data_IF_659242985569
#
_entry.id   IF_659242985569
#
_cell.length_a   1.000
_cell.length_b   1.000
_cell.length_c   1.000
_cell.angle_alpha   90.00
_cell.angle_beta   90.00
_cell.angle_gamma   90.00
#
_symmetry.space_group_name_H-M   'P 1'
#
loop_
_entity.id
_entity.type
_entity.pdbx_description
1 polymer ?
#
# COMPACT_ATOMS: atom_id res chain seq x y z
N UNK A 1 24.95 -62.09 -29.26
CA UNK A 1 23.72 -60.48 -29.53
C UNK A 1 24.81 -59.95 -28.77
N UNK A 2 25.74 -59.10 -29.21
CA UNK A 2 26.34 -58.09 -28.62
C UNK A 2 25.62 -56.76 -28.87
N UNK A 3 25.58 -55.85 -27.96
CA UNK A 3 25.06 -54.79 -28.09
C UNK A 3 25.97 -53.75 -28.44
N UNK A 4 25.79 -52.31 -29.06
CA UNK A 4 26.80 -51.61 -29.55
C UNK A 4 26.78 -50.69 -28.52
N UNK A 5 27.96 -50.64 -28.11
CA UNK A 5 28.06 -49.56 -26.76
C UNK A 5 28.58 -48.26 -27.46
N UNK A 6 26.90 -47.29 -27.26
CA UNK A 6 27.29 -46.46 -28.11
C UNK A 6 28.23 -45.08 -27.31
N UNK A 7 29.14 -45.30 -28.06
CA UNK A 7 30.27 -44.15 -27.41
C UNK A 7 30.10 -42.78 -27.62
N UNK A 8 29.54 -42.63 -26.52
CA UNK A 8 29.25 -40.53 -26.80
C UNK A 8 30.47 -40.20 -26.35
N UNK A 9 30.86 -39.09 -27.80
CA UNK A 9 31.61 -38.70 -28.68
C UNK A 9 32.02 -37.84 -27.34
N UNK A 10 33.24 -37.12 -27.36
CA UNK A 10 33.69 -36.37 -25.94
C UNK A 10 33.22 -34.85 -26.22
N UNK A 11 33.09 -35.07 -27.81
CA UNK A 11 32.55 -33.20 -27.92
C UNK A 11 30.97 -33.38 -27.40
N UNK A 12 30.13 -34.48 -27.42
CA UNK A 12 28.85 -34.16 -26.84
C UNK A 12 28.70 -34.24 -25.50
N UNK A 13 29.47 -34.65 -24.65
CA UNK A 13 29.98 -34.48 -22.93
C UNK A 13 30.35 -33.20 -22.20
N UNK A 14 31.42 -32.76 -23.90
CA UNK A 14 31.46 -30.98 -23.50
C UNK A 14 30.15 -30.01 -23.63
N UNK A 15 30.43 -30.50 -24.68
CA UNK A 15 28.80 -29.52 -25.14
C UNK A 15 27.36 -29.75 -24.02
N UNK A 16 27.30 -30.78 -23.67
CA UNK A 16 26.10 -30.95 -22.66
C UNK A 16 26.89 -30.61 -21.06
N UNK A 17 28.05 -30.11 -20.77
CA UNK A 17 28.73 -29.24 -19.60
C UNK A 17 28.82 -27.75 -19.82
N UNK A 18 29.17 -27.57 -21.06
CA UNK A 18 29.16 -26.03 -21.18
C UNK A 18 27.22 -25.26 -21.41
N UNK A 19 26.68 -26.13 -22.23
CA UNK A 19 25.13 -26.07 -21.98
C UNK A 19 24.48 -25.85 -20.49
N UNK A 20 24.88 -27.14 -19.50
CA UNK A 20 24.62 -26.81 -18.42
C UNK A 20 24.94 -25.75 -17.11
N UNK A 21 26.50 -25.36 -17.63
CA UNK A 21 27.26 -24.39 -16.88
C UNK A 21 26.34 -23.15 -17.26
N UNK A 22 26.02 -23.14 -18.79
CA UNK A 22 25.70 -21.37 -18.99
C UNK A 22 24.06 -21.69 -18.42
N UNK A 23 23.40 -22.19 -18.28
CA UNK A 23 21.97 -22.22 -18.01
C UNK A 23 21.89 -22.16 -16.45
N UNK A 24 22.80 -22.63 -15.99
CA UNK A 24 23.01 -22.28 -14.26
C UNK A 24 23.33 -21.60 -13.73
N UNK A 25 24.55 -20.50 -14.70
CA UNK A 25 25.08 -19.53 -14.76
C UNK A 25 23.53 -18.20 -14.85
N UNK A 26 22.65 -18.61 -16.14
CA UNK A 26 21.99 -17.63 -15.64
C UNK A 26 20.98 -17.59 -15.52
N UNK A 27 20.09 -19.03 -14.71
CA UNK A 27 18.94 -18.76 -13.71
C UNK A 27 19.74 -18.37 -12.37
N UNK A 28 20.93 -18.81 -11.80
CA UNK A 28 21.52 -18.04 -10.73
C UNK A 28 21.72 -16.61 -10.70
N UNK A 29 21.95 -16.30 -12.01
CA UNK A 29 22.00 -14.21 -11.93
C UNK A 29 20.59 -13.62 -11.64
N UNK A 30 19.35 -14.76 -12.58
CA UNK A 30 18.44 -13.41 -12.35
C UNK A 30 17.69 -14.37 -11.36
N UNK A 31 17.84 -15.50 -10.59
CA UNK A 31 17.31 -15.47 -9.04
C UNK A 31 17.87 -14.84 -8.04
N UNK A 32 19.89 -14.38 -8.06
CA UNK A 32 19.76 -13.47 -7.31
C UNK A 32 19.47 -11.99 -7.84
N UNK A 33 19.16 -11.67 -8.97
CA UNK A 33 18.26 -10.51 -9.36
C UNK A 33 17.09 -9.95 -8.85
N UNK A 34 16.74 -10.98 -8.79
CA UNK A 34 15.11 -11.09 -8.42
C UNK A 34 15.19 -11.17 -6.62
N UNK A 35 16.27 -11.94 -5.69
CA UNK A 35 15.88 -12.27 -4.85
C UNK A 35 17.20 -10.55 -3.92
N UNK A 36 17.77 -9.64 -5.20
CA UNK A 36 18.07 -8.30 -4.60
C UNK A 36 17.60 -7.62 -4.78
N UNK A 37 16.23 -7.43 -5.69
CA UNK A 37 15.17 -6.67 -5.93
C UNK A 37 13.95 -6.68 -4.47
N UNK A 38 13.91 -8.09 -3.99
CA UNK A 38 12.71 -8.70 -3.38
C UNK A 38 13.32 -7.77 -1.84
N UNK A 39 14.56 -8.42 -1.89
CA UNK A 39 15.39 -7.56 -0.28
C UNK A 39 15.57 -5.96 -0.48
N UNK A 40 15.80 -5.60 -1.26
CA UNK A 40 15.60 -4.02 -1.41
C UNK A 40 14.41 -3.41 -1.87
N UNK A 41 12.88 -4.03 -2.07
CA UNK A 41 12.11 -4.00 -1.61
C UNK A 41 11.28 -4.29 -0.64
N UNK A 42 11.94 -4.84 0.84
CA UNK A 42 11.28 -4.98 1.64
C UNK A 42 12.39 -4.59 2.88
N UNK A 43 13.54 -4.41 2.92
CA UNK A 43 14.10 -3.28 3.70
C UNK A 43 14.32 -2.01 3.14
N UNK A 44 14.05 -1.75 1.90
CA UNK A 44 14.36 -0.54 1.56
C UNK A 44 12.65 0.01 0.29
N UNK A 45 11.56 0.12 0.58
CA UNK A 45 10.64 -0.06 -0.03
C UNK A 45 10.12 1.27 -0.77
N UNK A 46 10.72 1.38 -2.15
CA UNK A 46 10.70 2.43 -2.42
C UNK A 46 8.97 2.58 -3.01
N UNK A 47 8.10 3.00 -1.51
CA UNK A 47 7.09 3.67 -1.14
C UNK A 47 8.11 5.05 -2.03
N UNK A 48 6.85 5.86 -2.81
CA UNK A 48 6.99 7.09 -3.25
C UNK A 48 7.41 8.59 -2.00
N UNK A 49 8.00 8.07 -0.75
CA UNK A 49 8.50 8.81 0.60
C UNK A 49 9.97 7.95 0.69
N UNK A 50 10.81 8.72 -0.81
CA UNK A 50 12.15 8.52 -0.74
C UNK A 50 12.86 9.85 0.38
N UNK A 51 13.14 9.58 1.88
CA UNK A 51 14.19 10.61 2.34
C UNK A 51 13.07 11.81 2.73
N UNK A 52 11.79 11.62 2.82
CA UNK A 52 10.89 13.11 3.05
C UNK A 52 11.67 13.54 4.39
N UNK A 53 11.93 14.24 4.76
CA UNK A 53 12.68 14.65 6.13
C UNK A 53 11.22 15.58 7.01
N UNK A 54 11.81 15.42 8.28
CA UNK A 54 10.54 15.21 9.14
C UNK A 54 9.41 16.32 8.90
N UNK A 55 9.84 17.18 8.67
CA UNK A 55 8.68 18.50 8.11
C UNK A 55 7.85 18.15 6.37
N UNK A 56 8.32 18.17 5.42
CA UNK A 56 7.62 17.45 4.18
C UNK A 56 6.92 16.24 4.20
N UNK A 57 7.32 15.62 5.01
CA UNK A 57 6.96 14.00 5.76
C UNK A 57 5.83 14.19 6.32
N UNK A 58 5.58 15.44 7.54
CA UNK A 58 4.04 15.25 8.07
C UNK A 58 3.11 16.33 7.44
N UNK A 59 3.95 17.24 6.31
CA UNK A 59 2.91 18.21 5.65
C UNK A 59 2.17 17.09 4.60
N UNK A 60 2.79 15.87 3.69
CA UNK A 60 2.22 15.06 2.96
C UNK A 60 1.72 14.00 3.82
N UNK A 61 1.41 13.62 4.90
CA UNK A 61 0.87 13.47 5.65
C UNK A 61 -0.43 14.07 6.38
N UNK A 62 -0.38 15.25 6.24
CA UNK A 62 -1.77 16.69 6.39
C UNK A 62 -2.29 16.06 4.81
N UNK A 63 -1.51 16.20 3.71
CA UNK A 63 -2.09 15.69 3.01
C UNK A 63 -3.07 14.93 2.10
N UNK A 64 -2.71 13.98 2.52
CA UNK A 64 -3.51 12.57 2.93
C UNK A 64 -4.35 12.25 3.31
N UNK A 65 -4.65 12.78 4.80
CA UNK A 65 -5.84 13.19 5.63
C UNK A 65 -6.62 13.96 4.85
N UNK A 66 -6.76 15.09 4.84
CA UNK A 66 -7.54 15.55 3.57
C UNK A 66 -8.22 15.00 2.44
N UNK A 67 -7.24 14.24 2.07
CA UNK A 67 -8.03 13.18 0.52
C UNK A 67 -8.55 12.48 0.91
N UNK A 68 -8.06 11.84 2.20
CA UNK A 68 -9.22 10.64 2.78
C UNK A 68 -10.15 11.35 2.71
N UNK A 69 -10.50 12.31 3.46
CA UNK A 69 -11.70 12.71 3.86
C UNK A 69 -12.58 13.17 2.81
N UNK A 70 -12.24 14.17 1.76
CA UNK A 70 -12.85 13.84 0.66
C UNK A 70 -13.30 12.82 -0.09
N UNK A 71 -12.58 11.95 0.12
CA UNK A 71 -13.20 10.27 -0.94
C UNK A 71 -14.04 9.58 0.23
N UNK A 72 -14.29 10.17 1.34
CA UNK A 72 -14.75 9.20 2.32
C UNK A 72 -16.55 10.09 2.26
N UNK A 73 -16.51 11.54 1.69
CA UNK A 73 -17.35 12.30 1.21
C UNK A 73 -18.23 11.83 0.20
N UNK A 74 -17.47 11.67 -0.53
CA UNK A 74 -17.55 11.28 -1.92
C UNK A 74 -18.72 9.86 -1.66
N UNK A 75 -18.16 8.93 -0.87
CA UNK A 75 -18.84 7.61 -0.75
C UNK A 75 -20.49 7.78 -0.37
N UNK A 76 -21.03 6.51 -0.97
CA UNK A 76 -22.71 7.06 -0.91
C UNK A 76 -22.92 5.54 -0.17
N UNK A 77 -22.39 4.61 -0.26
CA UNK A 77 -22.50 2.91 -0.06
C UNK A 77 -22.68 3.16 1.84
N UNK A 78 -23.16 4.22 2.68
CA UNK A 78 -22.94 3.99 3.95
C UNK A 78 -21.82 3.50 4.72
N UNK A 79 -21.98 3.41 6.15
CA UNK A 79 -20.52 3.64 7.40
C UNK A 79 -19.89 2.77 6.61
N UNK A 80 -19.55 1.56 6.62
CA UNK A 80 -18.58 0.67 6.35
C UNK A 80 -17.82 1.09 5.07
N UNK A 81 -18.41 1.56 3.74
CA UNK A 81 -18.09 2.38 2.67
C UNK A 81 -17.14 3.34 3.04
N UNK A 82 -17.61 4.46 3.45
CA UNK A 82 -16.93 5.75 3.68
C UNK A 82 -16.25 5.31 4.88
N UNK A 83 -16.02 4.68 5.30
CA UNK A 83 -14.74 4.22 7.03
C UNK A 83 -13.21 3.50 5.28
N UNK A 84 -13.73 2.69 4.73
CA UNK A 84 -13.40 2.04 3.94
C UNK A 84 -12.32 2.47 2.68
N UNK A 85 -13.18 3.41 2.10
CA UNK A 85 -12.81 4.37 1.48
C UNK A 85 -11.94 5.46 1.89
N UNK A 86 -12.25 6.32 2.89
CA UNK A 86 -10.95 7.38 4.02
C UNK A 86 -10.00 6.37 4.04
N UNK A 87 -10.05 4.73 4.85
CA UNK A 87 -8.43 4.34 5.04
C UNK A 87 -7.91 3.92 4.06
N UNK A 88 -8.15 3.45 3.03
CA UNK A 88 -7.56 3.19 1.36
C UNK A 88 -7.10 4.75 1.13
N UNK A 89 -7.51 5.52 1.07
CA UNK A 89 -7.08 6.79 0.72
C UNK A 89 -5.82 7.54 1.40
N UNK A 90 -5.66 7.28 2.64
CA UNK A 90 -4.35 7.63 3.36
C UNK A 90 -3.46 6.89 2.77
N UNK A 91 -3.28 6.01 2.25
CA UNK A 91 -1.71 5.50 1.38
C UNK A 91 -1.55 6.11 0.40
N UNK A 92 -0.24 6.01 -0.30
CA UNK A 92 0.79 5.43 0.11
C UNK A 92 1.32 6.27 2.00
N UNK A 93 0.91 7.33 1.62
CA UNK A 93 1.67 8.12 2.77
C UNK A 93 1.42 7.88 4.31
N UNK A 94 0.57 7.07 4.71
CA UNK A 94 0.46 6.36 5.85
C UNK A 94 1.18 4.80 6.16
N UNK A 95 2.07 4.26 5.49
CA UNK A 95 2.27 3.57 4.86
C UNK A 95 3.48 3.45 6.02
N UNK A 96 4.62 4.28 5.00
CA UNK A 96 5.94 5.46 5.91
C UNK A 96 5.43 6.18 7.25
N UNK A 97 4.70 5.96 8.27
CA UNK A 97 4.26 6.67 9.54
C UNK A 97 5.81 6.17 10.21
N UNK A 98 5.60 5.27 10.84
CA UNK A 98 6.49 4.45 11.83
C UNK A 98 8.18 5.21 11.41
N UNK A 99 8.39 5.21 10.33
CA UNK A 99 9.70 5.47 9.79
C UNK A 99 10.01 6.72 10.24
N UNK A 100 8.84 7.67 9.40
CA UNK A 100 8.58 8.80 9.74
C UNK A 100 8.86 9.68 10.98
N UNK A 101 8.32 8.82 12.12
CA UNK A 101 8.39 8.94 13.47
C UNK A 101 10.00 9.00 13.95
N UNK A 102 10.60 7.88 13.22
CA UNK A 102 11.91 8.03 13.68
C UNK A 102 13.01 8.80 12.94
N UNK A 103 12.56 9.80 11.73
CA UNK A 103 13.35 11.08 11.01
C UNK A 103 12.77 11.77 11.74
N UNK A 104 11.70 12.09 12.76
CA UNK A 104 11.23 13.30 13.17
C UNK A 104 11.94 13.78 14.71
N UNK A 105 12.51 12.60 15.44
CA UNK A 105 13.20 12.56 16.53
C UNK A 105 14.11 13.65 16.70
N UNK A 106 13.86 14.11 17.82
CA UNK A 106 14.75 15.78 17.92
C UNK A 106 14.62 16.91 17.65
N UNK A 107 13.25 16.68 15.84
CA UNK A 107 12.73 17.89 16.31
C UNK A 107 11.53 18.13 16.64
N UNK A 108 11.74 19.08 17.54
CA UNK A 108 10.33 19.75 19.09
C UNK A 108 9.02 19.84 18.13
N UNK A 109 9.25 20.37 16.91
CA UNK A 109 8.05 21.57 16.28
C UNK A 109 7.29 19.73 15.78
N UNK A 110 8.29 19.38 14.76
CA UNK A 110 8.05 17.69 13.91
C UNK A 110 7.36 16.70 14.90
N UNK A 111 7.67 16.73 15.78
CA UNK A 111 7.25 15.93 16.50
C UNK A 111 6.02 15.69 17.25
N UNK A 112 5.98 17.14 17.87
CA UNK A 112 4.80 17.81 18.08
C UNK A 112 3.33 17.55 17.01
N UNK A 113 3.72 18.10 15.69
CA UNK A 113 2.86 17.94 14.10
C UNK A 113 2.68 16.84 14.40
N UNK A 114 3.67 15.77 14.07
CA UNK A 114 3.44 14.68 13.77
C UNK A 114 1.88 14.05 14.94
N UNK A 115 2.54 13.81 16.12
CA UNK A 115 1.08 13.80 16.97
C UNK A 115 -0.25 14.33 16.67
N UNK A 116 0.15 15.54 16.27
CA UNK A 116 -1.34 16.11 16.25
C UNK A 116 -2.11 15.82 14.78
N UNK A 117 -1.20 15.33 14.04
CA UNK A 117 -1.64 14.85 12.62
C UNK A 117 -2.46 13.39 13.07
N UNK A 118 -2.25 12.35 13.84
CA UNK A 118 -2.43 11.25 13.77
C UNK A 118 -3.64 11.54 14.92
N UNK A 119 -3.83 12.25 15.82
CA UNK A 119 -4.85 12.88 16.21
C UNK A 119 -6.34 13.46 15.51
N UNK A 120 -5.58 13.95 14.66
CA UNK A 120 -6.79 14.64 13.64
C UNK A 120 -6.61 13.54 12.32
N UNK A 121 -6.35 12.47 12.41
CA UNK A 121 -6.71 11.11 11.77
C UNK A 121 -7.57 10.13 12.33
N UNK A 122 -6.97 10.27 13.30
CA UNK A 122 -8.11 9.12 14.42
C UNK A 122 -9.48 10.08 14.55
N UNK A 123 -9.46 11.63 14.85
CA UNK A 123 -10.80 12.39 14.87
C UNK A 123 -11.53 12.17 13.37
N UNK A 124 -10.84 12.68 12.30
CA UNK A 124 -11.67 12.62 11.09
C UNK A 124 -12.11 10.77 10.60
N UNK A 125 -11.43 9.70 10.96
CA UNK A 125 -12.15 8.56 11.06
C UNK A 125 -13.42 8.39 11.60
N UNK A 126 -13.29 8.65 13.06
CA UNK A 126 -14.75 8.95 13.52
C UNK A 126 -15.70 9.73 13.46
N UNK A 127 -15.08 10.83 12.85
CA UNK A 127 -16.37 11.90 12.02
C UNK A 127 -17.28 11.36 10.87
N UNK A 128 -16.32 10.75 10.37
CA UNK A 128 -16.46 9.86 9.28
C UNK A 128 -17.50 8.70 9.56
N UNK A 129 -17.75 7.91 10.19
CA UNK A 129 -18.03 7.10 10.79
C UNK A 129 -19.81 7.79 10.99
N UNK A 130 -19.87 8.52 12.16
CA UNK A 130 -21.10 9.12 12.76
C UNK A 130 -21.84 10.13 11.86
N UNK A 131 -21.22 10.61 10.62
CA UNK A 131 -21.76 11.08 9.40
C UNK A 131 -22.07 10.29 8.34
N UNK A 132 -21.80 9.62 8.29
CA UNK A 132 -22.36 8.32 7.37
C UNK A 132 -23.62 7.44 7.74
N UNK A 133 -23.27 7.38 9.30
CA UNK A 133 -24.98 6.90 10.28
C UNK A 133 -25.34 7.74 9.90
N UNK A 134 -25.39 9.24 10.04
CA UNK A 134 -26.79 9.93 10.46
C UNK A 134 -27.10 10.42 8.76
N UNK A 135 -26.34 10.47 8.02
CA UNK A 135 -26.50 10.61 6.05
C UNK A 135 -27.54 9.37 5.92
N UNK A 136 -27.42 8.00 6.36
CA UNK A 136 -27.86 6.81 6.21
C UNK A 136 -29.50 7.34 6.81
N UNK A 137 -29.31 7.19 8.18
CA UNK A 137 -31.03 7.61 8.76
C UNK A 137 -31.57 8.99 8.10
N UNK A 138 -31.03 9.89 7.15
CA UNK A 138 -31.68 11.07 6.82
C UNK A 138 -32.52 10.30 5.48
N UNK A 139 -31.90 9.58 4.63
CA UNK A 139 -31.94 9.19 3.45
C UNK A 139 -33.06 8.14 3.59
N UNK A 140 -33.07 6.98 4.66
CA UNK A 140 -34.29 6.41 5.39
C UNK A 140 -35.92 6.93 5.04
N UNK A 141 -35.90 8.31 6.52
CA UNK A 141 -36.56 9.12 6.48
C UNK A 141 -37.37 9.72 5.29
N UNK A 142 -36.05 10.03 4.24
CA UNK A 142 -36.66 11.00 3.20
C UNK A 142 -37.80 10.00 2.26
N UNK A 143 -36.69 8.54 2.14
CA UNK A 143 -36.96 7.54 1.33
C UNK A 143 -38.65 6.64 1.80
N UNK A 144 -39.25 7.35 3.30
CA UNK A 144 -40.49 7.27 3.94
C UNK A 144 -41.35 8.76 3.84
N UNK A 145 -41.29 9.56 3.66
CA UNK A 145 -41.47 10.76 3.38
C UNK A 145 -42.37 10.53 1.65
N UNK A 146 -41.25 10.03 0.90
CA UNK A 146 -41.61 9.71 -0.23
C UNK A 146 -42.79 8.83 -1.02
N UNK A 147 -42.90 7.96 -0.02
CA UNK A 147 -43.75 6.49 0.05
C UNK A 147 -45.03 7.25 0.56
N UNK A 148 -44.94 8.02 1.92
CA UNK A 148 -46.54 8.75 1.99
C UNK A 148 -46.74 9.67 1.22
N UNK A 149 -46.16 10.48 0.71
CA UNK A 149 -46.77 12.03 -0.49
C UNK A 149 -47.28 10.86 -2.03
N UNK A 150 -46.51 10.30 -2.24
CA UNK A 150 -46.60 9.22 -3.25
C UNK A 150 -47.65 8.27 -3.72
N UNK A 151 -48.76 8.37 -2.59
CA UNK A 151 -49.59 7.34 -2.02
C UNK A 151 -51.00 7.88 -2.61
N UNK A 152 -51.09 9.06 -3.10
CA UNK A 152 -52.39 8.96 -4.12
C UNK A 152 -52.15 8.56 -5.98
#
# INVERSE_FOLDING_TARGET
MSDPVKRESRAERIGRRSALVVFALLVSGITLTWTSQIIRQTFFPAGTAATASCRPGVLALIGAVRRARQSADAETGGERAAVTRFRAALGPEWDGRDALGVTCRGDAVGERALREVDRLRFAEEHATRYEAVDLARRRREVASLERQLGTR
#
